data_IF_285727733095
#
_entry.id   IF_285727733095
#
_cell.length_a   1.000
_cell.length_b   1.000
_cell.length_c   1.000
_cell.angle_alpha   90.00
_cell.angle_beta   90.00
_cell.angle_gamma   90.00
#
_symmetry.space_group_name_H-M   'P 1'
#
loop_
_entity.id
_entity.type
_entity.pdbx_description
1 polymer ?
#
# COMPACT_ATOMS: atom_id res chain seq x y z
N UNK A 1 28.03 7.94 -0.22
CA UNK A 1 27.28 7.54 0.48
C UNK A 1 25.88 8.40 0.46
N UNK A 2 24.87 6.92 0.14
CA UNK A 2 23.49 7.96 0.13
C UNK A 2 23.57 7.28 1.47
N UNK A 3 23.10 8.94 2.26
CA UNK A 3 22.48 8.54 3.45
C UNK A 3 21.03 7.75 3.54
N UNK A 4 20.89 6.89 4.27
CA UNK A 4 19.58 5.85 4.13
C UNK A 4 18.67 6.43 4.58
N UNK A 5 17.90 6.42 3.92
CA UNK A 5 16.35 6.35 4.20
C UNK A 5 15.84 6.36 5.08
N UNK A 6 14.95 6.97 6.54
CA UNK A 6 14.40 6.36 7.03
C UNK A 6 13.28 5.30 7.15
N UNK A 7 12.87 4.62 7.86
CA UNK A 7 11.62 4.04 7.60
C UNK A 7 10.64 4.59 7.99
N UNK A 8 9.57 4.52 7.04
CA UNK A 8 8.31 5.38 7.43
C UNK A 8 7.62 4.55 9.18
N UNK A 9 7.07 5.64 9.74
CA UNK A 9 6.05 5.12 10.88
C UNK A 9 4.61 4.88 10.60
N UNK A 10 3.79 4.15 10.83
CA UNK A 10 2.56 3.35 10.90
C UNK A 10 1.92 3.04 11.97
N UNK A 11 0.96 3.90 12.16
CA UNK A 11 0.25 2.89 13.67
C UNK A 11 -0.90 1.87 13.07
N UNK A 12 -0.34 0.84 13.42
CA UNK A 12 -1.32 -0.55 13.05
C UNK A 12 -2.40 -1.25 14.04
N UNK A 13 -3.20 -1.36 14.22
CA UNK A 13 -4.04 -2.58 14.96
C UNK A 13 -3.43 -3.62 15.56
N UNK A 14 -3.21 -4.07 16.67
CA UNK A 14 -2.23 -5.48 17.65
C UNK A 14 -2.73 -6.38 16.58
N UNK A 15 -3.43 -6.90 15.90
CA UNK A 15 -3.53 -7.93 14.89
C UNK A 15 -2.82 -7.24 13.92
N UNK A 16 -2.05 -6.80 13.20
CA UNK A 16 -0.85 -6.59 12.21
C UNK A 16 0.58 -6.70 12.56
N UNK A 17 1.11 -7.34 11.73
CA UNK A 17 2.62 -7.47 11.57
C UNK A 17 3.07 -7.13 10.81
N UNK A 18 4.36 -6.73 11.29
CA UNK A 18 5.43 -6.34 9.99
C UNK A 18 5.86 -7.61 9.32
N UNK A 19 5.97 -7.68 8.15
CA UNK A 19 6.29 -8.56 7.65
C UNK A 19 7.47 -8.35 6.52
N UNK A 20 7.73 -7.37 5.93
CA UNK A 20 8.79 -6.74 5.20
C UNK A 20 9.11 -5.76 5.36
N UNK A 21 10.62 -5.38 5.86
CA UNK A 21 11.17 -4.12 5.66
C UNK A 21 12.21 -4.10 4.44
N UNK A 22 12.47 -2.91 3.54
CA UNK A 22 13.36 -2.89 2.54
C UNK A 22 13.83 -1.83 2.15
N UNK A 23 14.97 -1.50 1.59
CA UNK A 23 15.49 -0.23 1.46
C UNK A 23 15.74 -0.72 -0.22
N UNK A 24 15.47 -0.03 -0.96
CA UNK A 24 15.19 0.20 -2.72
C UNK A 24 15.46 1.64 -3.15
N UNK A 25 16.67 1.39 -4.32
CA UNK A 25 16.63 2.57 -5.13
C UNK A 25 15.75 2.48 -6.44
N UNK A 26 14.05 2.09 -6.68
CA UNK A 26 12.93 2.24 -7.68
C UNK A 26 13.77 3.21 -8.98
N UNK A 27 14.39 4.30 -9.11
CA UNK A 27 14.97 4.42 -10.31
C UNK A 27 16.33 5.43 -9.94
N UNK A 28 17.30 5.01 -10.45
CA UNK A 28 18.37 5.94 -10.94
C UNK A 28 18.75 6.09 -11.85
N UNK A 29 19.32 7.25 -12.65
CA UNK A 29 19.46 7.81 -14.08
C UNK A 29 20.09 9.01 -13.92
N UNK A 30 21.18 9.90 -14.37
CA UNK A 30 22.27 10.55 -14.42
C UNK A 30 21.51 11.85 -13.69
N UNK A 31 20.71 12.73 -13.55
CA UNK A 31 19.65 13.54 -13.72
C UNK A 31 19.12 13.48 -11.86
N UNK A 32 18.32 12.46 -11.87
CA UNK A 32 18.22 11.81 -10.21
C UNK A 32 17.93 10.21 -10.02
N UNK A 33 18.62 10.34 -8.53
CA UNK A 33 18.15 8.88 -7.63
C UNK A 33 16.85 8.87 -6.74
N UNK A 34 16.40 8.19 -6.75
CA UNK A 34 15.14 8.54 -5.67
C UNK A 34 15.56 6.27 -5.11
N UNK A 35 15.79 7.20 -3.53
CA UNK A 35 15.95 5.91 -2.66
C UNK A 35 14.47 6.18 -1.94
N UNK A 36 13.76 4.64 -1.74
CA UNK A 36 13.04 4.18 -0.88
C UNK A 36 13.24 3.25 0.50
N UNK A 37 12.68 3.46 1.29
CA UNK A 37 12.44 2.80 2.65
C UNK A 37 11.04 2.38 2.68
N UNK A 38 10.60 0.82 2.57
CA UNK A 38 9.06 0.07 2.70
C UNK A 38 8.56 -0.14 3.38
N UNK A 39 8.06 -0.09 4.22
CA UNK A 39 7.35 -1.41 5.32
C UNK A 39 6.25 -1.76 4.60
N UNK A 40 5.99 -3.50 5.16
CA UNK A 40 4.63 -4.25 4.81
C UNK A 40 4.26 -4.38 6.26
N UNK A 41 2.62 -4.15 6.46
CA UNK A 41 2.12 -4.93 7.42
C UNK A 41 0.80 -5.92 6.90
N UNK A 42 1.00 -7.17 7.63
CA UNK A 42 -0.14 -7.92 6.98
C UNK A 42 -0.83 -8.12 8.83
N UNK A 43 -2.26 -8.35 8.21
CA UNK A 43 -3.32 -9.08 9.52
C UNK A 43 -2.83 -10.83 9.78
N UNK A 44 -1.66 -10.83 10.78
CA UNK A 44 -1.59 -12.32 10.85
C UNK A 44 -2.55 -13.22 11.16
N UNK A 45 -3.81 -12.47 12.10
CA UNK A 45 -4.52 -13.42 12.76
C UNK A 45 -5.84 -13.73 11.98
N UNK A 46 -6.08 -12.40 10.86
CA UNK A 46 -6.73 -12.76 9.91
C UNK A 46 -6.18 -13.97 9.03
N UNK A 47 -5.36 -13.76 8.41
CA UNK A 47 -4.19 -14.82 7.90
C UNK A 47 -4.26 -16.19 8.31
N UNK A 48 -4.02 -16.46 9.99
CA UNK A 48 -3.41 -17.89 10.13
C UNK A 48 -5.28 -18.02 10.60
N UNK A 49 -6.64 -17.48 11.06
CA UNK A 49 -7.47 -18.29 10.98
C UNK A 49 -7.92 -18.51 9.24
N UNK A 50 -7.70 -18.05 8.15
CA UNK A 50 -8.50 -18.43 7.07
C UNK A 50 -7.51 -19.55 6.62
N UNK A 51 -6.23 -19.51 6.52
CA UNK A 51 -5.09 -20.54 6.23
C UNK A 51 -6.07 -22.01 6.86
N UNK A 52 -6.17 -21.56 8.75
CA UNK A 52 -6.72 -22.48 8.95
C UNK A 52 -8.25 -23.49 8.52
N UNK A 53 -9.49 -22.45 7.96
CA UNK A 53 -10.19 -23.14 7.48
C UNK A 53 -10.26 -23.10 6.02
N UNK A 54 -9.15 -22.73 5.27
CA UNK A 54 -9.58 -23.16 3.72
C UNK A 54 -7.80 -23.99 3.25
N UNK A 55 -7.27 -23.69 4.02
CA UNK A 55 -5.96 -24.76 3.72
C UNK A 55 -5.35 -24.00 2.75
N UNK A 56 -5.52 -22.74 2.82
CA UNK A 56 -4.47 -22.24 1.41
C UNK A 56 -3.78 -20.46 2.50
N UNK A 57 -2.52 -20.81 2.37
CA UNK A 57 -1.75 -19.91 2.77
C UNK A 57 -1.12 -18.43 1.60
N UNK A 58 -2.64 -17.65 1.78
CA UNK A 58 -2.71 -16.40 1.02
C UNK A 58 -2.68 -15.06 1.44
N UNK A 59 -2.23 -13.94 0.94
CA UNK A 59 -1.93 -12.79 1.59
C UNK A 59 -3.50 -12.13 1.34
N UNK A 60 -5.01 -12.13 3.01
CA UNK A 60 -6.06 -11.16 2.56
C UNK A 60 -6.05 -9.95 2.82
N UNK A 61 -5.38 -9.29 3.69
CA UNK A 61 -5.44 -7.36 3.57
C UNK A 61 -3.41 -7.61 3.68
N UNK A 62 -3.08 -6.55 3.30
CA UNK A 62 -1.83 -5.70 3.87
C UNK A 62 -2.15 -4.26 3.86
N UNK A 63 -0.80 -3.62 4.25
CA UNK A 63 -1.04 -2.17 4.43
C UNK A 63 0.83 -1.65 4.24
N UNK A 64 1.21 -1.12 3.21
CA UNK A 64 2.32 -0.54 3.09
C UNK A 64 2.16 0.94 3.29
N UNK A 65 3.57 1.54 3.64
CA UNK A 65 3.88 2.58 3.89
C UNK A 65 5.64 2.56 3.13
N UNK A 66 5.93 3.86 2.21
CA UNK A 66 7.13 3.83 2.00
C UNK A 66 7.61 5.48 1.76
N UNK A 67 8.88 5.72 2.22
CA UNK A 67 9.20 7.05 2.72
C UNK A 67 10.41 7.41 1.62
N UNK A 68 10.22 8.06 0.57
CA UNK A 68 10.95 8.17 -0.77
C UNK A 68 11.72 9.79 -0.50
N UNK A 69 13.09 9.69 -1.11
CA UNK A 69 13.76 10.80 -1.01
C UNK A 69 14.73 10.73 -2.11
N UNK A 70 14.66 12.11 -2.74
CA UNK A 70 14.51 12.56 -4.24
C UNK A 70 16.13 12.78 -4.19
N UNK A 71 17.09 12.72 -4.84
CA UNK A 71 18.82 13.50 -5.13
C UNK A 71 19.19 14.05 -6.49
N UNK A 72 19.28 15.26 -6.33
CA UNK A 72 19.22 16.17 -5.54
C UNK A 72 17.59 16.70 -4.83
N UNK A 73 18.39 17.14 -3.73
CA UNK A 73 17.02 17.86 -3.04
C UNK A 73 16.29 18.75 -4.17
N UNK A 74 15.07 18.41 -4.39
CA UNK A 74 14.46 19.25 -5.57
C UNK A 74 12.92 19.92 -5.08
N UNK A 75 12.49 20.63 -4.36
CA UNK A 75 10.96 20.99 -3.93
C UNK A 75 10.18 20.23 -4.90
N UNK A 76 9.14 19.68 -3.79
CA UNK A 76 8.27 18.72 -5.34
C UNK A 76 7.59 19.70 -5.71
N UNK A 77 7.88 20.08 -7.22
CA UNK A 77 6.95 20.44 -8.52
C UNK A 77 5.57 19.37 -8.36
N UNK A 78 4.95 20.05 -9.25
CA UNK A 78 3.65 19.47 -9.94
C UNK A 78 3.89 18.11 -10.71
N UNK A 79 4.89 18.57 -11.72
CA UNK A 79 5.75 17.59 -12.78
C UNK A 79 6.60 16.30 -11.71
N UNK A 80 7.35 16.45 -10.99
CA UNK A 80 7.63 15.47 -10.00
C UNK A 80 6.85 14.60 -9.76
N UNK A 81 5.69 15.41 -8.42
CA UNK A 81 4.94 14.69 -7.81
C UNK A 81 4.16 13.57 -9.11
N UNK A 82 3.79 14.27 -10.08
CA UNK A 82 3.07 13.19 -11.25
C UNK A 82 3.66 12.50 -11.59
N UNK A 83 5.06 12.52 -11.80
CA UNK A 83 6.25 11.31 -12.39
C UNK A 83 6.06 10.68 -10.92
N UNK A 84 6.35 10.99 -9.78
CA UNK A 84 6.54 9.60 -8.43
C UNK A 84 5.15 9.06 -8.87
N UNK A 85 4.04 9.64 -8.82
CA UNK A 85 2.79 8.76 -8.15
C UNK A 85 2.23 8.01 -9.38
N UNK A 86 2.61 8.36 -10.81
CA UNK A 86 2.29 7.22 -11.60
C UNK A 86 3.47 6.11 -11.78
N UNK A 87 4.20 6.73 -11.39
CA UNK A 87 5.86 5.07 -11.38
C UNK A 87 5.55 4.10 -10.18
N UNK A 88 5.01 4.69 -9.05
CA UNK A 88 4.54 4.50 -7.47
C UNK A 88 3.55 3.75 -7.73
N UNK A 89 2.19 4.30 -8.53
CA UNK A 89 0.65 3.33 -8.96
C UNK A 89 0.84 2.12 -9.93
N UNK A 90 2.49 2.22 -10.56
CA UNK A 90 2.43 1.37 -11.29
C UNK A 90 3.56 -0.01 -10.73
N UNK A 91 4.13 0.02 -10.10
CA UNK A 91 4.80 -0.52 -8.81
C UNK A 91 4.30 -1.09 -8.14
N UNK A 92 3.06 -0.75 -7.68
CA UNK A 92 1.49 -0.67 -6.63
C UNK A 92 0.99 -2.11 -7.24
N UNK A 93 0.83 -1.71 -8.78
CA UNK A 93 0.27 -2.80 -9.67
C UNK A 93 1.21 -4.55 -9.51
N UNK A 94 2.62 -4.07 -9.28
CA UNK A 94 3.26 -5.30 -9.74
C UNK A 94 3.38 -5.73 -8.44
N UNK A 95 2.74 -4.91 -7.15
CA UNK A 95 3.12 -6.04 -5.49
C UNK A 95 1.84 -6.58 -5.56
N UNK A 96 0.93 -6.01 -6.01
CA UNK A 96 -0.72 -6.66 -6.03
C UNK A 96 -0.44 -8.10 -6.85
N UNK A 97 0.44 -7.81 -7.25
CA UNK A 97 0.43 -9.53 -8.90
C UNK A 97 1.33 -10.04 -7.70
N UNK A 98 2.62 -9.53 -7.40
CA UNK A 98 3.64 -10.51 -6.44
C UNK A 98 3.19 -11.10 -4.93
N UNK A 99 1.29 -10.43 -4.80
CA UNK A 99 1.04 -11.18 -3.00
C UNK A 99 -0.27 -11.94 -4.23
N UNK A 100 -0.30 -12.12 -5.00
CA UNK A 100 -1.13 -12.92 -5.64
C UNK A 100 -2.59 -12.63 -6.29
N UNK A 101 -2.55 -11.38 -5.84
CA UNK A 101 -3.91 -10.40 -6.77
C UNK A 101 -3.94 -10.74 -8.17
N UNK A 102 -5.65 -11.13 -8.66
CA UNK A 102 -5.59 -11.25 -9.88
C UNK A 102 -6.39 -10.00 -10.44
N UNK A 103 -6.75 -9.91 -11.98
CA UNK A 103 -7.73 -9.00 -13.21
C UNK A 103 -7.88 -7.64 -12.06
N UNK A 104 -6.58 -7.18 -12.18
CA UNK A 104 -6.32 -5.72 -11.12
C UNK A 104 -6.61 -4.37 -12.26
N UNK A 105 -7.72 -3.86 -11.95
CA UNK A 105 -8.39 -2.83 -12.74
C UNK A 105 -8.39 -1.41 -11.89
N UNK A 106 -8.12 -0.63 -12.48
CA UNK A 106 -7.59 0.98 -11.85
C UNK A 106 -9.58 1.14 -11.86
N UNK A 107 -10.04 1.93 -10.72
CA UNK A 107 -11.36 2.20 -10.34
C UNK A 107 -11.20 3.76 -9.94
N UNK A 108 -12.11 4.11 -9.13
CA UNK A 108 -12.12 5.64 -8.72
C UNK A 108 -11.15 6.20 -8.20
N UNK A 109 -11.01 7.35 -7.67
CA UNK A 109 -10.13 8.30 -6.41
C UNK A 109 -11.17 8.81 -5.78
N UNK A 110 -10.33 8.30 -4.10
CA UNK A 110 -10.98 8.44 -2.90
C UNK A 110 -10.15 9.38 -2.40
N UNK A 111 -10.53 10.47 -2.02
CA UNK A 111 -9.99 11.73 -1.58
C UNK A 111 -10.29 11.20 0.35
N UNK A 112 -8.66 11.65 1.36
CA UNK A 112 -8.67 11.81 2.43
C UNK A 112 -7.80 12.45 3.31
N UNK A 113 -7.88 13.49 4.16
CA UNK A 113 -7.11 14.25 4.87
C UNK A 113 -5.29 13.29 5.94
N UNK A 114 -4.51 14.14 5.31
CA UNK A 114 -3.30 13.84 6.01
C UNK A 114 -2.25 15.33 6.76
N UNK A 115 -2.57 15.04 8.00
CA UNK A 115 -1.94 16.60 8.38
C UNK A 115 -2.38 17.47 7.99
N UNK A 116 -3.41 17.61 7.66
CA UNK A 116 -4.56 18.86 7.42
C UNK A 116 -4.56 19.02 5.55
N UNK A 117 -4.20 18.37 5.33
CA UNK A 117 -3.67 18.72 3.03
C UNK A 117 -4.50 17.41 2.74
N UNK A 118 -5.40 17.56 1.57
CA UNK A 118 -6.45 16.78 1.01
C UNK A 118 -5.25 15.67 0.01
N UNK A 119 -5.32 14.43 0.14
CA UNK A 119 -4.65 13.79 -0.35
C UNK A 119 -5.35 12.74 -1.56
N UNK A 120 -5.35 12.72 -2.75
CA UNK A 120 -5.78 11.42 -4.04
C UNK A 120 -5.21 10.26 -3.65
N UNK A 121 -6.01 9.18 -2.93
CA UNK A 121 -6.04 7.58 -3.25
C UNK A 121 -6.45 7.03 -4.76
N UNK A 122 -6.06 6.72 -5.39
CA UNK A 122 -6.31 5.80 -6.62
C UNK A 122 -6.75 4.41 -5.99
N UNK A 123 -8.07 4.06 -5.92
CA UNK A 123 -9.07 2.67 -6.14
C UNK A 123 -8.82 1.75 -7.46
N UNK A 124 -8.06 0.52 -6.60
CA UNK A 124 -7.78 -0.30 -7.54
C UNK A 124 -8.78 -1.41 -6.87
N UNK A 125 -9.45 -2.39 -8.15
CA UNK A 125 -10.39 -3.59 -7.86
C UNK A 125 -9.22 -5.32 -8.48
N UNK A 126 -9.38 -5.69 -7.58
CA UNK A 126 -8.91 -6.81 -8.04
C UNK A 126 -9.61 -8.33 -7.57
N UNK A 127 -9.07 -9.03 -7.58
CA UNK A 127 -9.44 -10.54 -7.01
C UNK A 127 -8.05 -11.57 -6.51
N UNK A 128 -8.36 -12.34 -5.50
CA UNK A 128 -8.15 -13.68 -4.70
C UNK A 128 -8.45 -14.83 -5.14
N UNK A 129 -7.81 -15.77 -6.30
CA UNK A 129 -8.52 -16.51 -5.96
C UNK A 129 -7.69 -17.98 -5.03
N UNK A 130 -9.35 -18.73 -5.23
CA UNK A 130 -9.39 -19.45 -3.91
C UNK A 130 -10.16 -20.94 -4.49
N UNK A 131 -9.19 -21.92 -4.72
CA UNK A 131 -9.93 -22.85 -5.46
C UNK A 131 -10.72 -22.47 -7.05
N UNK A 132 -11.75 -22.54 -6.83
CA UNK A 132 -12.51 -22.15 -7.82
C UNK A 132 -13.41 -21.07 -7.97
N UNK A 133 -12.86 -20.43 -6.89
CA UNK A 133 -13.49 -19.19 -6.56
C UNK A 133 -13.12 -18.05 -6.71
N UNK A 134 -13.23 -16.72 -7.19
CA UNK A 134 -12.83 -15.45 -7.07
C UNK A 134 -13.15 -14.54 -6.05
N UNK A 135 -12.36 -14.11 -4.94
CA UNK A 135 -12.69 -13.22 -4.02
C UNK A 135 -12.73 -11.82 -4.38
N UNK A 136 -13.49 -11.15 -4.47
CA UNK A 136 -13.34 -9.78 -4.28
C UNK A 136 -12.40 -8.95 -3.28
N UNK A 137 -11.18 -7.99 -4.19
CA UNK A 137 -10.72 -7.15 -3.33
C UNK A 137 -10.59 -5.71 -3.74
N UNK A 138 -10.28 -5.08 -2.84
CA UNK A 138 -10.53 -3.65 -3.37
C UNK A 138 -9.04 -3.26 -2.22
N UNK A 139 -8.16 -2.58 -3.78
CA UNK A 139 -7.03 -2.07 -3.18
C UNK A 139 -6.74 -0.29 -3.10
N UNK A 140 -5.92 0.46 -2.30
CA UNK A 140 -5.96 1.48 -2.30
C UNK A 140 -4.40 2.28 -2.35
N UNK A 141 -4.19 3.25 -3.10
CA UNK A 141 -2.75 3.52 -3.43
C UNK A 141 -2.66 5.58 -3.18
N UNK A 142 -1.87 5.78 -2.60
CA UNK A 142 -1.81 7.53 -2.71
C UNK A 142 -0.17 7.49 -2.63
N UNK A 143 -0.02 8.49 -3.00
CA UNK A 143 1.40 9.35 -2.68
C UNK A 143 1.18 10.88 -2.44
N UNK A 144 2.18 11.34 -1.17
CA UNK A 144 2.07 12.98 -1.41
C UNK A 144 3.67 13.46 -0.67
N UNK A 145 3.62 14.51 -1.04
CA UNK A 145 4.79 15.42 -0.40
C UNK A 145 4.76 15.30 0.63
N UNK A 146 6.16 15.51 1.46
CA UNK A 146 5.97 15.78 2.98
C UNK A 146 7.50 16.84 3.02
N UNK A 147 7.55 17.75 3.11
CA UNK A 147 8.79 18.81 3.00
C UNK A 147 9.56 18.56 1.56
N UNK A 148 10.63 17.96 1.28
CA UNK A 148 11.91 17.74 0.65
C UNK A 148 11.49 16.26 0.04
N UNK A 149 10.60 15.15 0.78
CA UNK A 149 10.67 14.04 0.58
C UNK A 149 9.19 13.99 0.25
N UNK A 150 9.02 11.76 -0.09
CA UNK A 150 7.46 11.71 -0.72
C UNK A 150 7.17 11.01 -0.04
N UNK A 151 5.86 10.62 0.63
CA UNK A 151 5.04 9.55 1.24
C UNK A 151 4.56 8.78 0.57
N UNK A 152 4.28 7.47 0.46
CA UNK A 152 3.59 6.91 -0.33
C UNK A 152 2.92 5.89 1.06
N UNK A 153 1.40 5.67 0.31
CA UNK A 153 0.87 4.36 1.77
C UNK A 153 0.20 3.47 0.84
N UNK A 154 -0.77 2.63 0.72
CA UNK A 154 -1.60 1.92 0.19
C UNK A 154 -1.78 0.49 0.72
N UNK A 155 -2.61 -0.43 0.50
CA UNK A 155 -3.36 -1.80 0.93
C UNK A 155 -3.84 -2.13 -0.06
N UNK A 156 -4.50 -3.59 0.46
CA UNK A 156 -5.73 -3.76 0.41
C UNK A 156 -6.65 -4.97 0.98
N UNK A 157 -7.38 -4.93 0.87
CA UNK A 157 -8.57 -5.96 1.82
C UNK A 157 -9.78 -6.62 0.85
N UNK A 158 -10.47 -7.57 1.39
CA UNK A 158 -11.03 -8.40 0.69
C UNK A 158 -12.30 -7.84 1.05
N UNK A 159 -13.32 -7.99 0.06
CA UNK A 159 -14.96 -7.58 0.09
C UNK A 159 -15.70 -8.45 0.49
N UNK A 160 -15.12 -9.93 0.62
CA UNK A 160 -15.95 -10.94 1.17
C UNK A 160 -14.96 -12.15 1.70
N UNK A 161 -15.40 -12.83 3.04
CA UNK A 161 -14.15 -14.15 3.42
C UNK A 161 -15.00 -15.25 2.51
N UNK A 162 -13.83 -16.32 2.23
CA UNK A 162 -14.26 -17.23 2.27
C UNK A 162 -15.20 -18.16 3.49
N UNK A 163 -16.41 -19.20 3.07
CA UNK A 163 -16.94 -19.86 4.31
C UNK A 163 -18.02 -18.39 5.10
N UNK A 164 -18.52 -19.00 6.53
CA UNK A 164 -19.49 -18.59 6.97
C UNK A 164 -19.03 -17.16 7.25
N UNK A 165 -18.00 -16.49 7.05
CA UNK A 165 -17.05 -15.40 8.06
C UNK A 165 -17.39 -14.31 7.12
N UNK A 166 -17.91 -13.51 7.40
CA UNK A 166 -18.29 -12.01 7.29
C UNK A 166 -17.48 -11.34 7.09
N UNK A 167 -16.68 -10.24 6.15
CA UNK A 167 -15.96 -9.01 6.26
C UNK A 167 -16.75 -7.61 6.13
N UNK A 168 -16.77 -7.17 7.04
CA UNK A 168 -17.48 -5.67 6.84
C UNK A 168 -16.71 -4.85 5.86
N UNK A 169 -16.95 -4.63 5.19
CA UNK A 169 -15.78 -4.10 4.07
C UNK A 169 -15.96 -2.24 4.32
N UNK A 170 -17.19 -1.90 5.10
CA UNK A 170 -16.63 -0.53 5.29
C UNK A 170 -16.38 -0.08 6.55
N UNK A 171 -15.95 -1.27 7.22
CA UNK A 171 -15.00 -1.45 8.43
C UNK A 171 -13.59 -1.40 7.85
N UNK A 172 -13.23 -2.61 7.21
CA UNK A 172 -12.05 -2.35 6.26
C UNK A 172 -11.46 -1.45 5.86
N UNK A 173 -12.56 -0.80 4.87
CA UNK A 173 -12.27 0.73 4.36
C UNK A 173 -11.32 1.68 5.61
N UNK A 174 -12.39 2.01 6.57
CA UNK A 174 -12.26 2.72 7.54
C UNK A 174 -10.36 2.53 8.44
N UNK A 175 -10.20 1.26 8.45
CA UNK A 175 -9.59 0.73 9.51
C UNK A 175 -8.12 1.15 8.29
N UNK A 176 -8.17 0.80 7.14
CA UNK A 176 -7.29 1.16 5.86
C UNK A 176 -6.88 2.66 6.20
N UNK A 177 -7.90 3.50 5.74
CA UNK A 177 -7.72 4.56 5.79
C UNK A 177 -7.34 5.27 7.08
N UNK A 178 -7.34 4.86 8.29
CA UNK A 178 -7.05 4.53 9.46
C UNK A 178 -5.40 5.08 9.46
N UNK A 179 -4.89 3.72 9.18
CA UNK A 179 -3.49 3.18 9.08
C UNK A 179 -2.92 4.97 7.76
N UNK A 180 -3.72 4.67 6.61
CA UNK A 180 -2.85 5.91 5.78
C UNK A 180 -2.38 6.76 6.45
N UNK A 181 -3.55 7.70 7.00
CA UNK A 181 -3.61 8.89 8.11
C UNK A 181 -2.66 9.07 8.73
N UNK A 182 -2.32 7.69 9.66
CA UNK A 182 -0.71 7.68 10.46
C UNK A 182 0.43 7.94 9.87
N UNK A 183 0.61 7.58 8.98
CA UNK A 183 1.35 7.80 8.32
C UNK A 183 2.70 8.67 8.45
N UNK A 184 3.81 8.67 8.74
CA UNK A 184 5.11 9.87 8.80
C UNK A 184 6.31 9.63 8.74
#
# INVERSE_FOLDING_TARGET
MSAAVPPPELDVPESWRLVSEELSTPFDVRIVTISATTRIYEDTALRDRLAAATGTETTWRFVFASRLRIRPANSPSRALTNLVSDRASSAFVDVLEERGFAAIERADTHRFAVGGDDVDATRYRARVQLDDRDLPVEAYFAAWPTGEEFLLGGGAYPLSLPGPASFDRDEGREELFGMLRSIR
#
